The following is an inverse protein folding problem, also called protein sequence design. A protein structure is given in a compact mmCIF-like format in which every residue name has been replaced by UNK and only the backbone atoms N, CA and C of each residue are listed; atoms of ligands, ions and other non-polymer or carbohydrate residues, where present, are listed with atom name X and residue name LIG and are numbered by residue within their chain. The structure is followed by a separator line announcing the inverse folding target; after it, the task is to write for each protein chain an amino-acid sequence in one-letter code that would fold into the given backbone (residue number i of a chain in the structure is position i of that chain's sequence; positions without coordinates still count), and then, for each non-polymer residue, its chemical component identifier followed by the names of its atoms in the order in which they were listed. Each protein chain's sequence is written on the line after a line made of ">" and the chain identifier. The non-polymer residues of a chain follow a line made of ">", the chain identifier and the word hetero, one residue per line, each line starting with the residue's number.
data_IF_293423945680
#
_entry.id   IF_293423945680
#
_cell.length_a   1.000
_cell.length_b   1.000
_cell.length_c   1.000
_cell.angle_alpha   90.00
_cell.angle_beta   90.00
_cell.angle_gamma   90.00
#
_symmetry.space_group_name_H-M   'P 1'
#
loop_
_entity.id
_entity.type
_entity.pdbx_description
1 polymer ?
#
# COMPACT_ATOMS: atom_id res chain seq x y z
N UNK A 1 5.58 30.92 4.27
CA UNK A 1 4.71 29.57 3.34
C UNK A 1 4.94 28.32 4.05
N UNK A 2 3.42 28.05 3.31
CA UNK A 2 3.36 26.05 3.83
C UNK A 2 4.55 26.32 3.48
N UNK A 3 4.71 24.70 3.95
CA UNK A 3 5.10 23.43 3.52
C UNK A 3 4.65 22.59 2.83
N UNK A 4 5.05 21.58 1.87
CA UNK A 4 4.53 20.82 1.28
C UNK A 4 3.55 19.90 1.90
N UNK A 5 4.05 19.58 3.44
CA UNK A 5 3.97 19.00 4.15
C UNK A 5 2.37 19.04 5.13
N UNK A 6 2.56 20.60 5.15
CA UNK A 6 2.00 21.07 6.31
C UNK A 6 0.32 21.56 5.26
N UNK A 7 0.55 21.82 3.81
CA UNK A 7 -0.89 21.38 3.34
C UNK A 7 -1.73 20.74 2.63
N UNK A 8 -0.39 19.13 2.99
CA UNK A 8 -1.02 17.98 3.28
C UNK A 8 -1.70 17.58 4.37
N UNK A 9 -1.37 18.37 5.32
CA UNK A 9 -2.07 17.89 6.98
C UNK A 9 -3.35 18.53 7.31
N UNK A 10 -3.23 19.69 6.87
CA UNK A 10 -4.22 20.63 6.39
C UNK A 10 -5.94 20.07 5.84
N UNK A 11 -5.46 19.89 4.65
CA UNK A 11 -6.42 18.88 3.91
C UNK A 11 -6.57 17.62 4.46
N UNK A 12 -6.56 17.46 5.03
CA UNK A 12 -6.19 15.82 5.98
C UNK A 12 -5.57 15.40 7.14
N UNK A 13 -6.43 16.08 8.26
CA UNK A 13 -5.73 15.88 9.60
C UNK A 13 -5.51 14.84 10.03
N UNK A 14 -6.25 13.47 9.63
CA UNK A 14 -5.86 12.21 10.20
C UNK A 14 -4.98 11.16 9.65
N UNK A 15 -4.41 11.94 8.78
CA UNK A 15 -3.46 11.25 7.58
C UNK A 15 -2.28 10.86 8.47
N UNK A 16 -1.75 9.17 8.41
CA UNK A 16 -0.49 9.25 8.80
C UNK A 16 0.75 9.67 8.10
N UNK A 17 2.23 9.85 8.76
CA UNK A 17 3.32 10.94 8.77
C UNK A 17 3.31 9.30 6.96
N UNK A 18 4.00 8.50 7.75
CA UNK A 18 3.66 7.17 6.35
C UNK A 18 3.55 7.66 5.41
N UNK A 19 2.17 7.98 5.34
CA UNK A 19 1.45 8.50 3.98
C UNK A 19 2.05 9.73 3.25
N UNK A 20 2.15 10.90 4.49
CA UNK A 20 2.84 11.95 3.90
C UNK A 20 4.34 11.95 2.85
N UNK A 21 4.88 11.26 4.24
CA UNK A 21 6.35 11.02 3.34
C UNK A 21 5.95 9.73 1.86
N UNK A 22 4.82 9.29 1.98
CA UNK A 22 5.11 8.44 0.41
C UNK A 22 4.44 9.36 -0.77
N UNK A 23 3.62 10.25 -0.48
CA UNK A 23 3.35 11.43 -1.02
C UNK A 23 4.49 12.43 -1.14
N UNK A 24 5.06 12.51 -0.77
CA UNK A 24 6.04 13.79 -0.60
C UNK A 24 7.01 12.97 -1.60
N UNK A 25 7.68 12.04 -1.03
CA UNK A 25 8.55 10.90 -2.24
C UNK A 25 8.11 10.56 -3.71
N UNK A 26 6.66 10.33 -3.96
CA UNK A 26 6.42 11.05 -5.10
C UNK A 26 6.03 12.02 -6.26
N UNK A 27 6.07 13.33 -5.51
CA UNK A 27 6.14 14.65 -5.99
C UNK A 27 7.33 14.71 -5.99
N UNK A 28 8.55 14.57 -5.15
CA UNK A 28 10.17 15.03 -5.27
C UNK A 28 10.41 14.38 -6.97
N UNK A 29 10.00 12.88 -7.61
CA UNK A 29 10.16 12.54 -8.68
C UNK A 29 9.73 13.48 -9.75
N UNK A 30 8.65 13.80 -9.44
CA UNK A 30 8.17 15.16 -10.55
C UNK A 30 8.65 16.48 -10.54
N UNK A 31 9.64 16.61 -9.70
CA UNK A 31 10.42 17.66 -9.26
C UNK A 31 9.67 18.84 -8.54
N UNK A 32 8.48 18.79 -7.93
CA UNK A 32 7.99 19.05 -6.92
C UNK A 32 8.49 19.00 -5.71
N UNK A 33 9.06 19.96 -5.34
CA UNK A 33 9.98 20.07 -3.67
C UNK A 33 9.10 21.14 -2.59
N UNK A 34 8.78 22.74 -3.52
CA UNK A 34 8.28 23.32 -2.46
C UNK A 34 6.75 23.85 -3.04
N UNK A 35 6.16 24.37 -2.60
CA UNK A 35 4.77 25.09 -3.02
C UNK A 35 4.68 25.77 -4.03
N UNK A 36 5.32 26.51 -4.32
CA UNK A 36 5.75 27.10 -5.85
C UNK A 36 6.01 26.33 -7.12
N UNK A 37 6.33 24.87 -7.04
CA UNK A 37 6.54 24.25 -7.80
C UNK A 37 5.44 23.80 -8.22
N UNK A 38 4.22 23.34 -7.46
CA UNK A 38 3.04 23.08 -8.19
C UNK A 38 2.45 23.67 -8.75
N UNK A 39 2.50 24.38 -9.58
CA UNK A 39 2.42 24.83 -10.74
C UNK A 39 2.61 24.22 -12.25
N UNK A 40 3.44 23.14 -11.61
CA UNK A 40 4.41 22.71 -13.02
C UNK A 40 3.55 21.38 -13.06
N UNK A 41 2.39 20.96 -12.13
CA UNK A 41 0.93 20.12 -12.76
C UNK A 41 0.09 20.53 -13.57
N UNK A 42 0.45 21.94 -13.80
CA UNK A 42 -0.61 22.53 -14.93
C UNK A 42 -0.44 22.09 -16.18
N UNK A 43 0.65 21.93 -16.73
CA UNK A 43 0.88 20.90 -18.20
C UNK A 43 0.70 19.81 -17.76
N UNK A 44 -0.51 19.16 -17.90
CA UNK A 44 -1.06 17.87 -17.66
C UNK A 44 -0.79 16.90 -18.70
N UNK A 45 -0.53 17.63 -19.94
CA UNK A 45 0.15 17.06 -20.77
C UNK A 45 1.46 16.24 -20.95
N UNK A 46 2.47 17.17 -20.29
CA UNK A 46 3.93 17.32 -20.20
C UNK A 46 4.27 15.81 -18.71
N UNK A 47 2.94 16.56 -17.58
CA UNK A 47 3.37 15.31 -16.85
C UNK A 47 2.87 13.72 -17.17
N UNK A 48 1.94 13.70 -18.08
CA UNK A 48 1.19 12.56 -18.33
C UNK A 48 2.18 11.63 -19.17
N UNK A 49 3.22 12.58 -19.86
CA UNK A 49 3.73 11.85 -21.06
C UNK A 49 5.39 11.66 -20.10
N UNK A 50 5.77 12.15 -19.21
CA UNK A 50 6.58 12.07 -18.67
C UNK A 50 6.66 10.97 -17.58
N UNK A 51 5.23 10.21 -17.37
CA UNK A 51 5.27 8.91 -16.67
C UNK A 51 4.84 7.51 -17.28
N UNK A 52 4.56 8.15 -18.91
CA UNK A 52 3.89 6.89 -19.04
C UNK A 52 4.21 5.60 -19.71
N UNK A 53 6.41 5.74 -19.93
CA UNK A 53 6.91 4.81 -19.44
C UNK A 53 7.21 3.80 -18.42
N UNK A 54 6.57 4.26 -17.41
CA UNK A 54 6.77 3.49 -16.23
C UNK A 54 5.19 2.71 -16.00
N UNK A 55 6.05 1.46 -14.70
CA UNK A 55 5.31 0.71 -14.45
C UNK A 55 3.22 0.83 -13.97
N UNK A 56 2.27 0.56 -14.27
CA UNK A 56 1.28 1.06 -13.98
C UNK A 56 0.81 1.53 -12.31
N UNK A 57 1.97 0.59 -11.66
CA UNK A 57 1.25 0.99 -10.16
C UNK A 57 2.30 2.10 -9.82
N UNK A 58 3.40 2.03 -10.63
CA UNK A 58 4.32 3.52 -10.29
C UNK A 58 3.52 4.64 -10.81
N UNK A 59 2.61 4.45 -11.83
CA UNK A 59 1.80 5.85 -12.95
C UNK A 59 0.91 6.09 -11.59
N UNK A 60 0.28 5.33 -10.93
CA UNK A 60 -1.18 5.34 -10.14
C UNK A 60 -0.73 6.12 -9.07
N UNK A 61 1.08 5.81 -7.86
CA UNK A 61 1.31 6.28 -6.90
C UNK A 61 1.65 7.73 -7.19
N UNK A 62 1.77 8.31 -8.50
CA UNK A 62 2.68 9.58 -8.91
C UNK A 62 1.11 10.23 -8.73
N UNK A 63 0.43 9.80 -9.59
CA UNK A 63 -1.21 10.64 -9.81
C UNK A 63 -1.87 10.57 -8.69
N UNK A 64 -1.59 9.64 -7.61
CA UNK A 64 -2.79 9.41 -6.41
C UNK A 64 -1.42 11.09 -6.04
N UNK A 65 -0.24 11.47 -5.88
CA UNK A 65 -0.02 12.02 -4.78
C UNK A 65 -0.02 13.62 -5.77
N UNK A 66 0.17 13.30 -6.48
CA UNK A 66 -0.31 14.74 -7.74
C UNK A 66 -1.87 14.97 -7.62
N UNK A 67 -3.09 14.05 -7.43
CA UNK A 67 -4.19 14.34 -6.38
C UNK A 67 -4.54 15.10 -5.33
N UNK A 68 -3.42 14.51 -4.32
CA UNK A 68 -3.60 15.29 -2.78
C UNK A 68 -2.84 16.61 -2.85
N UNK A 69 -1.83 16.62 -3.75
CA UNK A 69 -1.30 17.71 -3.53
C UNK A 69 -2.21 19.53 -4.10
N UNK A 70 -2.81 18.95 -5.35
CA UNK A 70 -3.58 20.01 -6.29
C UNK A 70 -4.61 20.16 -5.48
N UNK A 71 -5.50 18.96 -4.80
CA UNK A 71 -6.49 19.39 -3.50
C UNK A 71 -6.27 19.99 -2.22
N UNK A 72 -5.20 19.77 -1.86
CA UNK A 72 -4.51 20.26 -0.54
C UNK A 72 -4.41 22.30 -1.40
N UNK A 73 -3.91 22.65 -2.30
CA UNK A 73 -3.19 23.71 -2.26
C UNK A 73 -4.87 24.43 -2.74
N UNK A 74 -5.83 23.77 -2.82
CA UNK A 74 -7.26 24.58 -3.32
C UNK A 74 -7.13 24.91 -5.16
N UNK A 75 -6.34 24.64 -5.90
CA UNK A 75 -6.55 24.98 -7.52
C UNK A 75 -7.17 23.12 -8.11
N UNK A 76 -8.31 23.50 -7.70
CA UNK A 76 -8.70 22.58 -8.25
C UNK A 76 -9.27 22.94 -9.56
N UNK A 77 -9.38 22.54 -10.49
CA UNK A 77 -9.77 22.95 -11.95
C UNK A 77 -9.88 21.44 -12.81
N UNK A 78 -10.54 22.11 -13.95
CA UNK A 78 -10.18 21.20 -15.22
C UNK A 78 -9.06 20.33 -15.30
N UNK A 79 -7.82 20.01 -14.70
CA UNK A 79 -6.67 19.82 -14.47
C UNK A 79 -6.78 18.43 -13.56
N UNK A 80 -7.60 18.91 -12.15
CA UNK A 80 -7.97 17.57 -11.35
C UNK A 80 -8.42 16.90 -11.94
N UNK A 81 -9.28 16.76 -12.78
CA UNK A 81 -10.34 16.13 -13.08
C UNK A 81 -9.72 15.16 -14.53
N UNK A 82 -8.75 15.79 -15.09
CA UNK A 82 -7.90 15.14 -15.86
C UNK A 82 -6.68 13.82 -15.12
N UNK A 83 -6.02 14.30 -14.47
CA UNK A 83 -5.43 13.15 -13.54
C UNK A 83 -6.32 12.38 -13.17
N UNK A 84 -7.50 12.70 -12.51
CA UNK A 84 -8.70 11.74 -11.88
C UNK A 84 -8.84 10.57 -12.98
N UNK A 85 -9.41 11.06 -13.93
CA UNK A 85 -9.54 10.25 -15.53
C UNK A 85 -8.38 9.40 -15.65
N UNK A 86 -7.59 9.89 -15.45
CA UNK A 86 -6.42 8.90 -15.28
C UNK A 86 -5.84 7.77 -14.87
N UNK A 87 -6.59 8.22 -13.42
CA UNK A 87 -6.12 7.50 -12.59
C UNK A 87 -7.32 6.23 -12.54
N UNK A 88 -8.20 6.87 -13.04
CA UNK A 88 -9.54 5.53 -12.92
C UNK A 88 -8.89 4.40 -13.91
N UNK A 89 -9.05 5.12 -15.54
CA UNK A 89 -8.30 4.30 -16.09
C UNK A 89 -7.02 3.40 -15.83
N UNK A 90 -5.84 4.18 -15.28
CA UNK A 90 -4.99 2.45 -15.42
C UNK A 90 -5.54 1.97 -14.12
N UNK A 91 -6.46 2.54 -13.20
CA UNK A 91 -6.90 1.34 -12.16
C UNK A 91 -7.98 0.15 -12.87
N UNK A 92 -8.29 0.66 -13.90
CA UNK A 92 -9.52 -0.26 -14.48
C UNK A 92 -8.06 -1.48 -15.21
N UNK A 93 -6.98 -0.95 -16.13
CA UNK A 93 -6.25 -2.00 -16.69
C UNK A 93 -5.72 -2.82 -15.47
N UNK A 94 -5.26 -1.72 -14.37
CA UNK A 94 -4.63 -2.47 -13.64
C UNK A 94 -5.45 -4.15 -13.34
N UNK A 95 -6.38 -3.65 -12.66
CA UNK A 95 -7.43 -4.65 -12.07
C UNK A 95 -7.74 -5.65 -13.56
N UNK A 96 -7.94 -5.59 -14.71
CA UNK A 96 -8.25 -6.35 -15.93
C UNK A 96 -6.44 -6.70 -16.01
N UNK A 97 -5.60 -6.66 -15.51
CA UNK A 97 -4.60 -7.75 -15.60
C UNK A 97 -4.15 -8.60 -14.41
N UNK A 98 -4.64 -7.78 -13.10
CA UNK A 98 -4.89 -8.84 -12.06
C UNK A 98 -5.86 -9.84 -12.05
N UNK A 99 -7.06 -9.69 -12.88
CA UNK A 99 -8.08 -11.01 -13.06
C UNK A 99 -7.52 -12.07 -14.27
N UNK A 100 -6.04 -11.90 -14.52
CA UNK A 100 -5.64 -12.59 -15.40
C UNK A 100 -5.07 -13.87 -14.81
N UNK A 101 -5.06 -13.60 -13.49
CA UNK A 101 -4.09 -14.48 -12.42
C UNK A 101 -2.74 -15.03 -13.40
N UNK A 102 -2.35 -14.17 -13.61
CA UNK A 102 -0.54 -14.27 -14.07
C UNK A 102 0.21 -14.33 -13.41
N UNK A 103 1.40 -15.14 -12.96
CA UNK A 103 2.18 -14.94 -11.86
C UNK A 103 3.68 -14.08 -12.87
N UNK A 104 3.68 -13.15 -12.13
CA UNK A 104 4.90 -12.54 -12.64
C UNK A 104 5.92 -13.30 -12.98
N UNK A 105 7.12 -13.27 -13.33
CA UNK A 105 8.51 -13.89 -13.76
C UNK A 105 9.16 -14.02 -12.00
N UNK A 106 9.24 -13.53 -11.23
CA UNK A 106 9.61 -13.22 -9.92
C UNK A 106 8.73 -13.85 -8.88
N UNK A 107 7.10 -14.17 -8.94
CA UNK A 107 6.49 -14.82 -8.39
C UNK A 107 6.57 -15.91 -8.77
N UNK A 108 6.77 -16.52 -10.07
CA UNK A 108 6.75 -17.59 -10.86
C UNK A 108 8.56 -18.70 -10.16
N UNK A 109 9.61 -17.76 -10.03
CA UNK A 109 10.67 -18.45 -9.84
C UNK A 109 10.88 -18.72 -7.74
N UNK A 110 9.89 -17.78 -7.57
CA UNK A 110 9.60 -17.92 -6.13
C UNK A 110 8.57 -19.17 -5.48
N UNK A 111 7.34 -19.57 -6.28
CA UNK A 111 6.24 -20.11 -6.46
C UNK A 111 6.64 -21.12 -5.72
N UNK A 112 5.91 -21.32 -4.48
CA UNK A 112 6.27 -22.86 -3.52
C UNK A 112 4.37 -23.72 -3.53
N UNK A 113 4.34 -24.67 -3.89
CA UNK A 113 2.80 -24.86 -3.68
C UNK A 113 2.46 -24.82 -2.32
N UNK A 114 1.05 -25.04 -2.40
CA UNK A 114 0.71 -25.03 -0.64
C UNK A 114 1.26 -26.30 0.09
N UNK A 115 0.65 -27.80 -0.80
CA UNK A 115 1.45 -29.05 -0.03
C UNK A 115 2.50 -28.96 0.07
N UNK A 116 3.83 -28.60 -0.58
CA UNK A 116 5.19 -28.16 -0.34
C UNK A 116 5.02 -27.34 0.94
N UNK A 117 4.13 -26.14 0.93
CA UNK A 117 4.64 -25.51 2.63
C UNK A 117 4.09 -26.31 3.48
N UNK A 118 2.58 -26.98 3.28
CA UNK A 118 2.58 -27.96 4.34
C UNK A 118 3.53 -29.03 4.69
N UNK A 119 4.09 -29.40 3.70
CA UNK A 119 5.00 -30.13 4.18
C UNK A 119 6.78 -29.86 5.03
N UNK A 120 6.37 -28.83 4.76
CA UNK A 120 7.86 -27.72 5.20
C UNK A 120 7.22 -27.32 6.58
N UNK A 121 6.27 -26.80 6.82
CA UNK A 121 5.78 -26.12 8.41
C UNK A 121 5.36 -27.56 9.11
N UNK A 122 4.87 -28.27 8.32
CA UNK A 122 5.05 -29.43 9.51
C UNK A 122 6.38 -30.07 10.20
N UNK A 123 7.70 -30.26 8.80
CA UNK A 123 8.74 -30.36 9.56
C UNK A 123 9.07 -29.37 10.47
N UNK A 124 8.71 -28.12 10.36
CA UNK A 124 9.09 -26.91 11.45
C UNK A 124 8.59 -27.38 12.71
N UNK A 125 6.72 -28.01 12.99
CA UNK A 125 6.24 -27.73 14.25
C UNK A 125 6.87 -29.25 14.69
N UNK A 126 6.98 -30.42 14.31
CA UNK A 126 8.26 -31.34 14.78
C UNK A 126 8.92 -31.13 15.20
N UNK A 127 10.09 -30.29 14.53
CA UNK A 127 11.15 -29.98 14.79
C UNK A 127 11.63 -29.03 16.23
N UNK A 128 11.41 -27.97 15.51
CA UNK A 128 11.59 -26.17 16.33
C UNK A 128 9.78 -25.87 16.89
N UNK A 129 9.16 -26.43 17.60
CA UNK A 129 7.32 -26.20 17.84
C UNK A 129 7.61 -24.92 18.67
N UNK A 130 8.41 -23.95 19.64
CA UNK A 130 8.44 -23.13 20.07
C UNK A 130 9.23 -21.79 18.93
N UNK A 131 9.65 -22.12 18.43
CA UNK A 131 10.41 -20.95 17.44
C UNK A 131 9.52 -20.07 16.61
N UNK A 132 9.66 -19.19 16.67
CA UNK A 132 8.85 -17.82 15.67
C UNK A 132 8.53 -18.39 14.26
N UNK A 133 9.49 -18.84 13.75
CA UNK A 133 9.50 -19.16 12.25
C UNK A 133 8.52 -20.46 11.91
N UNK A 134 8.19 -21.18 13.10
CA UNK A 134 7.29 -22.19 13.16
C UNK A 134 5.70 -21.66 13.38
N UNK A 135 5.45 -20.60 14.58
CA UNK A 135 4.22 -19.77 14.39
C UNK A 135 4.18 -19.41 12.82
N UNK A 136 5.13 -18.41 12.67
CA UNK A 136 4.58 -17.87 11.67
C UNK A 136 4.24 -18.51 9.86
N UNK A 137 4.90 -19.82 10.05
CA UNK A 137 4.37 -20.67 8.99
C UNK A 137 3.57 -21.27 9.11
N UNK A 138 2.97 -21.71 10.11
CA UNK A 138 1.53 -22.61 10.89
C UNK A 138 0.57 -21.44 10.58
N UNK A 139 0.65 -20.15 10.74
CA UNK A 139 -0.39 -19.11 10.84
C UNK A 139 -0.89 -18.86 9.06
N UNK A 140 0.19 -18.90 8.41
CA UNK A 140 0.22 -18.62 6.97
C UNK A 140 -0.46 -19.92 5.76
N UNK A 141 0.09 -20.94 6.88
CA UNK A 141 -0.59 -22.14 6.09
C UNK A 141 -1.91 -22.93 6.42
N UNK A 142 -1.93 -22.46 7.63
CA UNK A 142 -3.15 -23.32 8.15
C UNK A 142 -4.22 -22.44 8.45
N UNK A 143 -4.39 -21.51 8.54
CA UNK A 143 -4.99 -20.07 8.43
C UNK A 143 -5.59 -19.09 7.20
N UNK A 144 -6.57 -18.49 6.62
CA UNK A 144 -6.33 -17.56 5.82
C UNK A 144 -5.48 -16.50 5.77
N UNK A 145 -4.73 -15.78 4.59
CA UNK A 145 -3.59 -15.27 5.46
C UNK A 145 -4.54 -13.35 5.20
N UNK A 146 -3.93 -13.27 6.46
CA UNK A 146 -4.49 -12.35 7.04
C UNK A 146 -3.05 -10.85 7.13
N UNK A 147 -3.31 -10.07 6.91
CA UNK A 147 -1.92 -9.14 6.68
C UNK A 147 -1.42 -9.13 7.99
N UNK A 148 -1.12 -8.06 8.72
CA UNK A 148 -0.45 -7.85 9.80
C UNK A 148 -1.29 -8.06 11.49
N UNK A 149 -2.59 -8.60 10.69
CA UNK A 149 -3.59 -9.09 12.08
C UNK A 149 -2.94 -9.84 13.32
N UNK A 150 -1.67 -10.38 13.22
CA UNK A 150 -1.15 -10.91 14.17
C UNK A 150 -0.03 -10.26 14.69
N UNK A 151 -0.19 -9.59 14.21
CA UNK A 151 1.35 -8.30 14.77
C UNK A 151 1.16 -7.64 16.02
N UNK A 152 0.22 -7.34 15.97
CA UNK A 152 -0.29 -6.66 17.25
C UNK A 152 -0.99 -7.50 18.57
N UNK A 153 -1.67 -9.02 18.29
CA UNK A 153 -1.95 -9.87 18.68
C UNK A 153 -1.60 -10.05 20.28
N UNK A 154 -2.62 -9.78 21.42
CA UNK A 154 -2.12 -10.09 22.46
C UNK A 154 -2.40 -11.67 22.77
N UNK A 155 -1.62 -12.40 23.78
CA UNK A 155 -1.90 -13.93 24.09
C UNK A 155 -2.49 -13.67 25.70
N UNK A 156 -3.84 -13.93 25.69
CA UNK A 156 -4.51 -14.08 26.68
C UNK A 156 -5.29 -15.56 26.70
N UNK A 157 -5.49 -15.75 28.73
CA UNK A 157 -5.72 -16.41 29.35
C UNK A 157 -7.22 -16.46 29.58
N UNK A 158 -7.66 -15.34 29.47
CA UNK A 158 -9.58 -15.42 29.84
C UNK A 158 -10.13 -14.26 28.24
N UNK A 159 -11.17 -14.47 27.75
CA UNK A 159 -12.01 -13.78 26.95
C UNK A 159 -13.05 -12.59 27.29
N UNK A 160 -12.67 -12.62 28.53
CA UNK A 160 -13.50 -11.60 29.95
C UNK A 160 -12.93 -10.08 29.73
N UNK A 161 -13.70 -9.25 29.66
CA UNK A 161 -13.15 -7.60 29.61
C UNK A 161 -12.34 -6.92 28.21
N UNK A 162 -12.24 -7.98 27.31
CA UNK A 162 -11.22 -7.66 25.94
C UNK A 162 -11.92 -6.84 24.89
N UNK A 163 -11.19 -5.67 24.71
CA UNK A 163 -11.09 -4.59 23.68
C UNK A 163 -11.43 -5.13 22.54
N UNK A 164 -13.00 -5.24 21.80
CA UNK A 164 -13.55 -6.01 21.11
C UNK A 164 -12.64 -5.12 19.16
N UNK A 165 -12.57 -4.18 19.73
CA UNK A 165 -11.35 -3.34 18.59
C UNK A 165 -9.79 -4.33 18.20
N UNK A 166 -9.54 -4.96 19.24
CA UNK A 166 -8.23 -5.43 18.89
C UNK A 166 -8.54 -7.00 19.07
N UNK A 167 -7.86 -7.88 18.27
CA UNK A 167 -7.33 -9.04 18.06
C UNK A 167 -6.40 -9.73 19.01
N UNK A 168 -6.83 -11.07 19.67
CA UNK A 168 -6.08 -11.64 20.68
C UNK A 168 -6.30 -13.25 20.32
N UNK A 169 -5.43 -14.15 20.88
CA UNK A 169 -4.88 -15.16 21.19
C UNK A 169 -5.17 -15.92 22.65
N UNK A 170 -6.44 -16.48 22.51
CA UNK A 170 -6.87 -16.98 23.30
C UNK A 170 -6.45 -18.28 23.87
N UNK A 171 -5.26 -18.46 24.73
CA UNK A 171 -4.98 -20.01 25.02
C UNK A 171 -5.67 -20.38 26.51
N UNK A 172 -6.38 -21.38 26.41
CA UNK A 172 -6.72 -23.06 26.70
C UNK A 172 -6.61 -23.83 27.95
#
# INVERSE_FOLDING_TARGET
>A
SLTIKELIENDRPNITESSIKTYIANLKKLGITTVDNIKKLNDVNAILESIKDMKITQQRNLLSAILVIIKASGEASDKYEKYRETVFDLGVEYSAQLAKNEKTPKQEANWVSLDALKKITRKHIKNNPGSQNTLVSALYTYQPPTRLDYNAMEIVKSDKDLDPKQNYILIK
#
